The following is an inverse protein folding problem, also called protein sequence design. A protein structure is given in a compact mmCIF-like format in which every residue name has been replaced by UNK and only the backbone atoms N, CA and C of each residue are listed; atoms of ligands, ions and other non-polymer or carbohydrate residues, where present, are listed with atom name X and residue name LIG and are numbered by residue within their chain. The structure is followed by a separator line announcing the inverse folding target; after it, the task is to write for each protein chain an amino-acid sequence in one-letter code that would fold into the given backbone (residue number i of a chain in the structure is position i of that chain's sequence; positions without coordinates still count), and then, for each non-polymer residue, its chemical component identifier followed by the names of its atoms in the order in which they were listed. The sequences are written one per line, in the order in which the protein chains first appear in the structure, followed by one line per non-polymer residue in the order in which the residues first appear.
data_IF_167436186843
#
_entry.id   IF_167436186843
#
_cell.length_a   1.000
_cell.length_b   1.000
_cell.length_c   1.000
_cell.angle_alpha   90.00
_cell.angle_beta   90.00
_cell.angle_gamma   90.00
#
_symmetry.space_group_name_H-M   'P 1'
#
loop_
_entity.id
_entity.type
_entity.pdbx_description
1 polymer ?
#
# COMPACT_ATOMS: atom_id res chain seq x y z
N UNK A 1 20.49 -18.64 27.18
CA UNK A 1 20.77 -18.80 25.85
C UNK A 1 20.23 -17.82 25.07
N UNK A 2 20.81 -16.77 24.31
CA UNK A 2 20.41 -15.57 23.18
C UNK A 2 20.12 -16.59 21.96
N UNK A 3 19.10 -16.61 21.86
CA UNK A 3 18.26 -16.63 20.90
C UNK A 3 18.86 -15.85 19.37
N UNK A 4 19.66 -16.15 18.89
CA UNK A 4 20.53 -14.98 18.23
C UNK A 4 18.96 -14.74 17.13
N UNK A 5 18.15 -13.89 17.17
CA UNK A 5 17.55 -12.45 16.18
C UNK A 5 18.31 -12.59 15.16
N UNK A 6 17.50 -13.44 14.30
CA UNK A 6 17.89 -13.20 12.72
C UNK A 6 18.11 -12.14 12.38
N UNK A 7 19.50 -11.21 12.33
CA UNK A 7 18.60 -9.94 11.79
C UNK A 7 18.42 -10.07 10.07
N UNK A 8 17.10 -9.64 9.70
CA UNK A 8 16.79 -8.97 8.28
C UNK A 8 17.76 -8.28 7.80
N UNK A 9 18.15 -8.80 6.38
CA UNK A 9 19.15 -8.39 5.29
C UNK A 9 18.46 -7.13 4.73
N UNK A 10 19.37 -5.98 4.59
CA UNK A 10 18.54 -4.83 4.04
C UNK A 10 17.79 -4.70 3.09
N UNK A 11 17.96 -5.84 1.95
CA UNK A 11 17.54 -5.83 1.19
C UNK A 11 15.94 -6.91 0.85
N UNK A 12 15.50 -7.78 2.14
CA UNK A 12 14.62 -8.01 2.81
C UNK A 12 13.58 -7.04 3.19
N UNK A 13 14.42 -5.94 4.12
CA UNK A 13 13.49 -4.98 4.68
C UNK A 13 12.97 -4.09 3.55
N UNK A 14 13.78 -3.76 2.46
CA UNK A 14 13.27 -2.94 1.55
C UNK A 14 12.10 -3.62 0.92
N UNK A 15 12.06 -4.91 0.52
CA UNK A 15 11.42 -5.83 0.00
C UNK A 15 10.15 -6.11 0.36
N UNK A 16 10.01 -5.54 2.00
CA UNK A 16 8.77 -5.82 3.03
C UNK A 16 8.00 -4.39 2.32
N UNK A 17 8.44 -3.48 2.85
CA UNK A 17 8.59 -2.28 2.36
C UNK A 17 7.52 -2.14 1.13
N UNK A 18 8.34 -2.78 0.16
CA UNK A 18 7.10 -2.20 -1.14
C UNK A 18 6.02 -3.62 -0.99
N UNK A 19 6.66 -4.48 -0.39
CA UNK A 19 5.20 -5.48 -0.61
C UNK A 19 3.96 -4.95 0.22
N UNK A 20 4.28 -4.15 1.54
CA UNK A 20 3.32 -3.70 1.72
C UNK A 20 2.83 -2.21 1.66
N UNK A 21 3.64 -1.08 1.54
CA UNK A 21 3.12 -0.02 0.53
C UNK A 21 2.90 0.49 -0.34
N UNK A 22 3.82 -0.01 -1.26
CA UNK A 22 3.75 -0.52 -2.88
C UNK A 22 2.42 -0.80 -3.64
N UNK A 23 1.29 -0.03 -3.59
CA UNK A 23 -0.34 -0.45 -3.93
C UNK A 23 -0.37 0.32 -5.47
N UNK A 24 -0.20 -0.76 -6.18
CA UNK A 24 -0.45 -0.61 -7.88
C UNK A 24 -1.50 -0.30 -8.34
N UNK A 25 -2.48 -0.53 -7.61
CA UNK A 25 -4.32 -0.44 -7.75
C UNK A 25 -4.61 1.02 -7.44
N UNK A 26 -3.99 1.91 -6.42
CA UNK A 26 -4.15 3.26 -5.92
C UNK A 26 -3.34 4.05 -7.39
N UNK A 27 -3.24 3.53 -8.23
CA UNK A 27 -2.21 3.99 -9.44
C UNK A 27 -3.65 5.06 -9.97
N UNK A 28 -4.92 4.05 -10.55
CA UNK A 28 -5.70 4.29 -11.33
C UNK A 28 -6.48 5.39 -11.05
N UNK A 29 -6.88 5.31 -9.92
CA UNK A 29 -7.74 7.02 -9.36
C UNK A 29 -6.68 8.34 -9.05
N UNK A 30 -5.43 8.07 -8.74
CA UNK A 30 -4.73 9.07 -9.07
C UNK A 30 -4.52 9.67 -10.35
N UNK A 31 -4.59 8.91 -11.33
CA UNK A 31 -4.70 9.07 -12.69
C UNK A 31 -6.10 9.49 -12.97
N UNK A 32 -7.00 9.30 -12.50
CA UNK A 32 -8.28 9.85 -12.98
C UNK A 32 -8.20 11.47 -12.75
N UNK A 33 -7.61 12.06 -11.80
CA UNK A 33 -6.76 13.70 -11.33
C UNK A 33 -6.19 14.23 -12.34
N UNK A 34 -5.96 13.55 -13.74
CA UNK A 34 -5.30 13.62 -14.33
C UNK A 34 -3.97 14.56 -14.03
N UNK A 35 -3.00 15.81 -14.97
CA UNK A 35 -1.77 16.43 -14.02
C UNK A 35 -1.77 16.71 -12.85
N UNK A 36 -2.71 17.50 -12.57
CA UNK A 36 -2.37 17.78 -11.33
C UNK A 36 -2.61 16.78 -10.23
N UNK A 37 -2.01 15.59 -10.05
CA UNK A 37 -1.72 14.49 -9.88
C UNK A 37 0.01 14.55 -9.16
N UNK A 38 0.53 15.02 -10.18
CA UNK A 38 1.88 15.12 -9.95
C UNK A 38 2.08 16.38 -8.63
N UNK A 39 1.75 17.33 -8.75
CA UNK A 39 1.72 18.56 -8.32
C UNK A 39 1.11 17.66 -7.00
N UNK A 40 0.63 17.02 -6.02
CA UNK A 40 -0.22 16.79 -5.58
C UNK A 40 0.92 15.55 -4.39
N UNK A 41 1.16 14.59 -5.95
CA UNK A 41 2.62 13.84 -5.11
C UNK A 41 3.66 14.56 -4.45
N UNK A 42 4.34 15.39 -5.20
CA UNK A 42 5.18 16.21 -4.70
C UNK A 42 5.18 17.09 -3.54
N UNK A 43 3.71 17.65 -3.59
CA UNK A 43 3.30 18.68 -2.59
C UNK A 43 2.93 17.67 -1.15
N UNK A 44 2.66 16.33 -1.18
CA UNK A 44 2.51 15.25 -0.15
C UNK A 44 3.83 14.82 -0.03
N UNK A 45 4.55 14.34 -0.62
CA UNK A 45 5.84 14.05 -0.26
C UNK A 45 6.53 14.57 0.46
N UNK A 46 6.67 16.20 0.25
CA UNK A 46 7.35 17.01 0.91
C UNK A 46 6.73 17.52 2.73
N UNK A 47 4.88 17.30 2.34
CA UNK A 47 4.57 18.40 3.47
C UNK A 47 4.29 16.78 4.75
N UNK A 48 4.41 15.55 4.49
CA UNK A 48 3.37 14.47 4.75
C UNK A 48 4.34 13.29 4.64
N UNK A 49 5.00 12.78 3.70
CA UNK A 49 6.11 11.62 3.95
C UNK A 49 7.39 11.73 4.55
N UNK A 50 7.83 13.14 4.50
CA UNK A 50 9.43 13.26 4.47
C UNK A 50 9.16 13.57 6.12
N UNK A 51 8.16 14.41 6.86
CA UNK A 51 7.79 14.37 8.43
C UNK A 51 7.18 13.20 8.80
N UNK A 52 6.26 12.92 8.44
CA UNK A 52 5.98 11.29 9.02
C UNK A 52 7.32 10.73 8.53
N UNK A 53 8.19 10.28 7.79
CA UNK A 53 8.98 9.02 8.06
C UNK A 53 10.09 9.51 9.36
N UNK A 54 10.52 10.68 9.15
CA UNK A 54 11.36 11.17 10.41
C UNK A 54 11.03 10.69 11.67
N UNK A 55 9.46 11.15 11.75
CA UNK A 55 8.97 10.68 13.17
C UNK A 55 8.97 9.05 12.92
N UNK A 56 8.67 7.99 12.37
CA UNK A 56 8.48 6.65 12.53
C UNK A 56 10.23 6.31 12.29
N UNK A 57 11.00 7.08 12.14
CA UNK A 57 12.56 6.49 11.90
C UNK A 57 12.57 7.19 13.38
N UNK A 58 12.54 8.32 14.14
CA UNK A 58 13.13 8.73 14.90
C UNK A 58 12.29 7.38 16.29
N UNK A 59 11.13 7.20 16.62
CA UNK A 59 10.49 6.50 17.02
C UNK A 59 10.89 4.67 17.22
N UNK A 60 11.43 4.55 15.58
CA UNK A 60 11.61 3.38 15.77
C UNK A 60 13.14 2.80 16.45
N UNK A 61 13.33 4.00 16.43
CA UNK A 61 15.38 4.08 16.72
C UNK A 61 15.36 3.90 18.01
N UNK A 62 14.48 4.62 18.74
CA UNK A 62 13.87 5.39 20.13
C UNK A 62 13.36 4.03 21.27
N UNK A 63 12.68 3.60 20.67
CA UNK A 63 12.16 2.59 20.98
C UNK A 63 11.63 0.97 20.54
N UNK A 64 12.91 0.18 21.34
CA UNK A 64 13.46 -1.46 21.03
C UNK A 64 12.36 -2.14 20.81
N UNK A 65 10.84 -2.16 21.30
CA UNK A 65 9.92 -2.96 21.47
C UNK A 65 9.42 -3.68 20.40
N UNK A 66 9.31 -4.99 20.88
CA UNK A 66 8.54 -5.52 19.31
C UNK A 66 6.86 -4.82 19.18
N UNK A 67 6.10 -4.07 19.60
CA UNK A 67 4.90 -3.79 19.96
C UNK A 67 4.50 -2.92 18.66
N UNK A 68 5.78 -2.22 18.10
CA UNK A 68 5.48 -0.59 16.97
C UNK A 68 4.70 0.48 17.98
N UNK A 69 3.73 0.68 16.99
CA UNK A 69 3.01 2.02 17.39
C UNK A 69 2.23 1.80 18.45
N UNK A 70 1.94 0.38 19.30
CA UNK A 70 1.78 0.59 20.36
C UNK A 70 2.62 0.60 21.38
N UNK A 71 3.78 0.62 21.50
CA UNK A 71 4.63 0.76 22.74
C UNK A 71 5.00 1.70 22.54
N UNK A 72 4.91 2.97 21.42
CA UNK A 72 5.13 4.25 21.34
C UNK A 72 3.98 5.07 21.98
N UNK A 73 2.98 4.42 21.67
CA UNK A 73 2.14 5.55 21.86
C UNK A 73 1.93 5.14 23.85
N UNK A 74 2.12 3.83 24.00
CA UNK A 74 2.02 3.20 25.62
C UNK A 74 2.62 4.12 26.37
N UNK A 75 4.30 4.02 25.97
CA UNK A 75 5.01 4.85 27.00
C UNK A 75 4.78 6.28 26.57
N UNK A 76 4.44 7.01 25.53
CA UNK A 76 4.00 7.85 25.84
C UNK A 76 2.99 9.04 26.17
N UNK A 77 1.97 7.98 26.26
CA UNK A 77 0.20 8.53 26.81
C UNK A 77 -0.35 7.48 28.02
N UNK A 78 0.54 6.78 28.19
CA UNK A 78 -0.07 5.41 28.80
C UNK A 78 -0.71 4.50 27.99
N UNK A 79 -1.01 3.12 29.20
CA UNK A 79 -1.79 1.67 28.45
C UNK A 79 -2.97 1.89 28.03
N UNK A 80 -3.41 2.68 28.55
CA UNK A 80 -5.12 3.29 27.84
C UNK A 80 -5.38 3.66 26.40
N UNK A 81 -4.05 4.42 26.16
CA UNK A 81 -3.71 4.81 24.94
C UNK A 81 -3.62 4.12 24.11
N UNK A 82 -2.60 2.92 24.72
CA UNK A 82 -1.50 2.08 24.02
C UNK A 82 -2.46 1.05 23.51
N UNK A 83 -3.48 0.61 24.11
CA UNK A 83 -4.27 -0.56 23.70
C UNK A 83 -5.57 0.17 22.75
N UNK A 84 -5.69 1.38 22.79
CA UNK A 84 -6.90 2.20 22.04
C UNK A 84 -6.01 1.74 20.70
N UNK A 85 -5.00 2.40 20.48
CA UNK A 85 -4.15 2.38 19.04
C UNK A 85 -4.13 0.95 18.82
N UNK A 86 -3.61 -0.02 19.47
CA UNK A 86 -3.76 -1.26 18.95
C UNK A 86 -4.84 -1.85 18.58
N UNK A 87 -5.97 -1.37 19.24
CA UNK A 87 -6.89 -2.09 18.80
C UNK A 87 -7.32 -1.29 17.10
N UNK A 88 -7.18 -0.36 17.31
CA UNK A 88 -7.72 0.40 15.45
C UNK A 88 -7.25 0.35 14.81
N UNK A 89 -5.77 -0.15 14.67
CA UNK A 89 -4.94 -0.86 13.84
C UNK A 89 -5.16 -2.18 13.65
N UNK A 90 -5.64 -3.29 14.46
CA UNK A 90 -5.86 -4.70 14.57
C UNK A 90 -7.18 -4.71 13.64
N UNK A 91 -8.49 -3.79 13.96
CA UNK A 91 -9.12 -3.60 12.82
C UNK A 91 -9.09 -3.46 11.55
N UNK A 92 -8.56 -2.36 11.02
CA UNK A 92 -7.44 -2.00 9.79
C UNK A 92 -7.58 -3.37 8.98
N UNK A 93 -6.71 -4.41 9.55
CA UNK A 93 -6.47 -5.23 8.64
C UNK A 93 -7.41 -6.40 8.24
N UNK A 94 -8.38 -6.64 8.79
CA UNK A 94 -9.57 -7.41 8.02
C UNK A 94 -10.29 -6.74 7.36
N UNK A 95 -10.14 -5.48 7.38
CA UNK A 95 -11.21 -4.74 6.37
C UNK A 95 -10.56 -4.57 5.10
N UNK A 96 -9.17 -4.38 5.05
CA UNK A 96 -8.58 -4.10 3.87
C UNK A 96 -8.03 -5.97 3.50
N UNK A 97 -8.18 -6.62 4.31
CA UNK A 97 -8.00 -8.02 3.45
C UNK A 97 -9.58 -8.44 3.19
N UNK A 98 -10.64 -7.92 3.15
CA UNK A 98 -11.95 -7.96 2.71
C UNK A 98 -11.83 -7.09 1.89
N UNK A 99 -11.35 -5.94 1.56
CA UNK A 99 -11.96 -5.26 0.12
C UNK A 99 -10.85 -5.99 -0.61
N UNK A 100 -9.30 -6.43 -0.35
CA UNK A 100 -9.02 -7.09 -1.67
C UNK A 100 -9.40 -8.80 -1.78
N UNK A 101 -10.29 -8.78 -1.40
CA UNK A 101 -11.12 -10.26 -1.52
C UNK A 101 -11.47 -10.08 -2.24
N UNK A 102 -12.93 -9.01 -2.31
CA UNK A 102 -13.91 -8.23 -3.33
C UNK A 102 -13.44 -7.52 -4.46
N UNK A 103 -12.05 -7.50 -4.74
CA UNK A 103 -11.73 -7.25 -5.93
C UNK A 103 -11.38 -8.40 -7.04
N UNK A 104 -10.96 -9.28 -6.19
CA UNK A 104 -9.58 -10.62 -6.81
C UNK A 104 -10.83 -11.24 -7.54
N UNK A 105 -12.65 -11.47 -7.44
CA UNK A 105 -13.06 -12.04 -8.76
C UNK A 105 -13.39 -11.43 -9.74
N UNK A 106 -13.25 -10.18 -10.18
CA UNK A 106 -13.41 -8.75 -10.65
C UNK A 106 -12.40 -8.93 -11.65
N UNK A 107 -10.72 -9.26 -11.22
CA UNK A 107 -10.20 -9.11 -11.62
C UNK A 107 -9.73 -10.48 -12.62
N UNK A 108 -9.83 -11.70 -11.79
CA UNK A 108 -10.40 -13.32 -12.48
C UNK A 108 -11.15 -13.12 -13.92
N UNK A 109 -12.53 -12.35 -13.58
CA UNK A 109 -13.12 -12.20 -14.72
C UNK A 109 -12.37 -11.46 -16.20
N UNK A 110 -11.98 -10.37 -15.72
CA UNK A 110 -11.42 -9.36 -17.02
C UNK A 110 -10.37 -10.57 -17.46
N UNK A 111 -9.31 -10.83 -16.40
CA UNK A 111 -8.42 -12.31 -17.66
C UNK A 111 -8.86 -13.29 -18.22
N UNK A 112 -10.32 -13.84 -17.43
CA UNK A 112 -10.71 -14.55 -18.10
C UNK A 112 -11.93 -14.47 -19.23
N UNK A 113 -12.51 -12.98 -19.20
CA UNK A 113 -13.80 -13.05 -19.99
C UNK A 113 -14.74 -13.20 -19.90
N UNK A 114 -15.15 -13.76 -18.31
CA UNK A 114 -15.90 -14.30 -17.77
C UNK A 114 -16.92 -13.68 -16.50
N UNK A 115 -18.35 -13.05 -17.33
CA UNK A 115 -19.01 -12.46 -15.65
C UNK A 115 -19.57 -13.81 -14.79
N UNK A 116 -18.74 -13.51 -13.74
CA UNK A 116 -19.30 -14.48 -12.09
C UNK A 116 -20.22 -13.94 -11.84
N UNK A 117 -21.52 -14.72 -12.07
CA UNK A 117 -22.58 -14.39 -10.97
C UNK A 117 -22.46 -14.22 -9.50
N UNK A 118 -23.30 -13.74 -8.69
CA UNK A 118 -22.97 -13.20 -7.39
C UNK A 118 -22.50 -14.63 -6.02
N UNK A 119 -23.08 -15.48 -6.63
CA UNK A 119 -22.98 -16.56 -5.82
C UNK A 119 -21.42 -17.17 -5.73
N UNK A 120 -20.86 -17.23 -7.05
CA UNK A 120 -19.73 -17.48 -8.15
C UNK A 120 -18.59 -16.81 -6.96
N UNK A 121 -18.79 -14.83 -7.04
CA UNK A 121 -17.96 -14.10 -6.59
C UNK A 121 -17.94 -14.82 -5.38
N UNK A 122 -18.98 -14.77 -4.39
CA UNK A 122 -18.64 -14.99 -2.96
C UNK A 122 -17.50 -16.07 -2.70
N UNK A 123 -17.91 -17.66 -3.46
CA UNK A 123 -17.61 -18.52 -3.04
C UNK A 123 -15.97 -18.25 -3.36
N UNK A 124 -15.01 -17.61 -4.79
CA UNK A 124 -14.00 -16.90 -4.78
C UNK A 124 -13.54 -16.18 -3.68
N UNK A 125 -13.79 -15.16 -3.39
CA UNK A 125 -13.67 -14.60 -2.31
C UNK A 125 -13.50 -14.96 -0.73
N UNK A 126 -14.30 -16.13 -0.75
CA UNK A 126 -13.97 -16.79 0.72
C UNK A 126 -12.92 -18.44 0.35
N UNK A 127 -12.64 -18.36 -1.30
CA UNK A 127 -11.23 -19.46 -0.82
C UNK A 127 -9.94 -18.25 -0.81
N UNK A 128 -10.33 -17.25 -1.74
CA UNK A 128 -9.10 -16.46 -1.52
C UNK A 128 -8.76 -15.86 0.26
N UNK A 129 -10.04 -15.84 0.77
CA UNK A 129 -9.22 -15.18 2.15
C UNK A 129 -8.84 -16.75 3.00
N UNK A 130 -9.54 -18.06 2.80
CA UNK A 130 -9.01 -19.57 3.07
C UNK A 130 -7.31 -19.58 2.53
N UNK A 131 -7.35 -19.36 1.23
CA UNK A 131 -5.93 -19.88 0.93
C UNK A 131 -4.94 -18.34 1.55
N UNK A 132 -5.22 -17.44 1.89
CA UNK A 132 -4.13 -16.65 2.35
C UNK A 132 -4.07 -16.79 3.98
N UNK A 133 -5.29 -17.10 4.54
CA UNK A 133 -4.64 -18.33 5.73
C UNK A 133 -4.29 -19.08 6.08
N UNK A 134 -3.81 -19.70 5.10
CA UNK A 134 -3.56 -21.24 5.07
C UNK A 134 -1.86 -21.03 4.37
N UNK A 135 -2.06 -19.72 3.65
CA UNK A 135 -0.53 -19.54 3.36
C UNK A 135 0.04 -18.78 4.56
N UNK A 136 -0.84 -18.24 5.68
CA UNK A 136 -0.17 -17.16 6.61
C UNK A 136 0.16 -17.75 7.87
N UNK A 137 -0.34 -19.04 7.90
CA UNK A 137 0.52 -20.51 8.86
C UNK A 137 1.03 -21.39 8.46
N UNK A 138 2.04 -21.32 7.22
CA UNK A 138 2.97 -21.85 6.69
C UNK A 138 3.79 -21.29 6.94
N UNK A 139 5.28 -21.99 7.04
CA UNK A 139 6.56 -21.08 7.43
C UNK A 139 6.94 -20.17 5.87
N UNK A 140 6.19 -20.60 4.72
CA UNK A 140 6.54 -20.15 3.83
C UNK A 140 6.47 -18.62 3.51
N UNK A 141 5.30 -18.02 4.20
CA UNK A 141 4.58 -17.19 4.43
C UNK A 141 6.12 -16.06 5.23
N UNK A 142 6.81 -16.32 6.09
CA UNK A 142 7.76 -15.83 6.60
C UNK A 142 9.16 -15.93 5.80
N UNK A 143 9.49 -16.31 4.53
CA UNK A 143 10.27 -16.61 3.57
C UNK A 143 10.57 -15.42 2.76
N UNK A 144 12.26 -15.46 3.05
CA UNK A 144 12.92 -13.76 2.28
C UNK A 144 12.15 -14.24 0.93
N UNK A 145 12.53 -16.01 0.33
CA UNK A 145 11.52 -15.56 -1.03
C UNK A 145 11.02 -15.47 -1.81
N UNK A 146 9.96 -15.21 -0.89
CA UNK A 146 8.36 -15.01 -0.79
C UNK A 146 8.51 -13.17 -0.69
N UNK A 147 8.79 -12.77 0.06
CA UNK A 147 9.06 -11.32 0.12
C UNK A 147 9.58 -10.99 -1.12
N UNK A 148 10.64 -10.80 -1.47
CA UNK A 148 11.69 -10.76 -2.43
C UNK A 148 10.98 -11.03 -3.99
N UNK A 149 10.05 -12.34 -4.11
CA UNK A 149 9.42 -12.31 -4.80
C UNK A 149 8.38 -11.30 -5.51
N UNK A 150 7.54 -11.29 -4.31
CA UNK A 150 6.59 -10.60 -4.30
C UNK A 150 7.03 -9.16 -4.76
N UNK A 151 7.88 -8.57 -4.32
CA UNK A 151 8.15 -6.93 -4.16
C UNK A 151 9.05 -7.04 -6.20
N UNK A 152 9.71 -7.95 -6.49
CA UNK A 152 10.08 -8.02 -7.72
C UNK A 152 9.01 -7.98 -8.74
N UNK A 153 8.00 -8.87 -8.51
CA UNK A 153 6.77 -8.95 -9.33
C UNK A 153 6.31 -7.57 -8.97
N UNK A 154 5.91 -6.69 -8.24
CA UNK A 154 5.25 -5.61 -8.32
C UNK A 154 6.14 -4.44 -8.93
N UNK A 155 6.92 -4.78 -8.45
CA UNK A 155 7.91 -3.47 -9.16
C UNK A 155 7.91 -3.77 -10.90
N UNK A 156 8.06 -5.41 -11.29
CA UNK A 156 8.32 -5.40 -12.69
C UNK A 156 7.17 -5.03 -13.19
N UNK A 157 5.74 -5.19 -12.91
CA UNK A 157 4.61 -4.75 -13.10
C UNK A 157 3.97 -3.23 -13.22
N UNK A 158 4.54 -2.82 -12.73
CA UNK A 158 4.79 -1.06 -12.62
C UNK A 158 5.21 -0.35 -13.66
N UNK A 159 7.06 -0.72 -13.86
CA UNK A 159 7.56 -0.82 -14.58
C UNK A 159 6.90 -0.88 -16.07
N UNK A 160 6.62 -2.21 -16.05
CA UNK A 160 5.89 -2.32 -17.64
C UNK A 160 4.74 -1.86 -18.26
N UNK A 161 4.08 -1.51 -16.86
CA UNK A 161 2.72 -0.66 -17.57
C UNK A 161 2.82 0.96 -17.61
N UNK A 162 3.81 1.71 -16.82
CA UNK A 162 4.79 2.55 -16.98
C UNK A 162 5.40 2.74 -18.20
N UNK A 163 6.04 1.78 -18.71
CA UNK A 163 6.20 1.74 -20.18
C UNK A 163 5.94 1.34 -21.26
N UNK A 164 4.93 0.80 -21.22
CA UNK A 164 2.95 0.53 -22.02
C UNK A 164 2.89 1.83 -21.93
N UNK A 165 2.43 2.32 -21.01
CA UNK A 165 2.17 3.89 -21.02
C UNK A 165 2.49 4.76 -21.98
N UNK A 166 4.17 4.86 -21.63
CA UNK A 166 4.56 6.05 -22.34
C UNK A 166 4.57 5.57 -23.70
N UNK A 167 5.01 4.45 -23.94
CA UNK A 167 4.74 3.75 -25.80
C UNK A 167 3.17 4.70 -26.29
N UNK A 168 2.39 3.73 -25.42
CA UNK A 168 1.48 4.54 -25.72
C UNK A 168 1.10 5.97 -25.93
N UNK A 169 1.39 6.63 -25.26
CA UNK A 169 1.25 8.38 -24.81
C UNK A 169 2.32 8.45 -26.04
N UNK A 170 3.04 8.43 -26.54
CA UNK A 170 4.34 8.73 -28.01
C UNK A 170 3.45 8.41 -29.17
N UNK A 171 2.46 7.40 -29.69
CA UNK A 171 1.94 7.01 -30.86
C UNK A 171 0.34 7.97 -30.76
N UNK A 172 -0.34 7.75 -29.47
CA UNK A 172 -1.60 8.24 -30.03
C UNK A 172 -1.28 9.84 -28.90
N UNK A 173 -0.77 10.52 -28.46
CA UNK A 173 -0.50 11.47 -28.13
C UNK A 173 -1.11 11.29 -26.36
N UNK A 174 -1.14 12.02 -25.39
CA UNK A 174 -1.34 12.24 -24.28
C UNK A 174 -2.93 11.79 -23.95
N UNK A 175 -3.40 11.12 -23.07
CA UNK A 175 -4.86 11.44 -22.92
C UNK A 175 -5.49 12.15 -22.50
N UNK A 176 -4.54 13.14 -21.28
CA UNK A 176 -5.00 14.41 -20.21
C UNK A 176 -3.89 15.34 -21.00
N UNK A 177 -4.28 17.02 -20.56
CA UNK A 177 -3.78 17.82 -21.44
C UNK A 177 -2.42 17.84 -19.96
N UNK A 178 -1.12 17.56 -20.48
CA UNK A 178 0.11 18.16 -19.58
C UNK A 178 0.39 19.17 -19.67
N UNK A 179 -0.24 20.26 -19.89
CA UNK A 179 0.08 21.48 -19.59
C UNK A 179 0.89 22.27 -18.39
N UNK A 180 1.21 22.85 -18.33
CA UNK A 180 1.94 23.83 -17.09
C UNK A 180 0.80 24.40 -16.29
N UNK A 181 -0.81 25.11 -17.32
CA UNK A 181 -1.54 25.23 -16.70
C UNK A 181 -2.57 24.14 -16.08
N UNK A 182 -2.42 23.28 -16.14
CA UNK A 182 -3.42 21.53 -15.33
C UNK A 182 -2.39 21.00 -14.68
N UNK A 183 -0.97 21.67 -14.57
CA UNK A 183 -0.27 21.63 -13.38
C UNK A 183 -0.79 21.44 -11.85
N UNK A 184 -0.99 23.02 -12.19
CA UNK A 184 -1.64 23.64 -10.62
C UNK A 184 -2.66 23.00 -9.94
N UNK A 185 -3.30 22.67 -8.88
CA UNK A 185 -4.33 22.16 -8.70
C UNK A 185 -5.72 23.38 -8.66
N UNK A 186 -6.48 23.04 -8.93
CA UNK A 186 -7.78 24.12 -8.79
C UNK A 186 -8.72 23.22 -7.45
N UNK A 187 -8.12 24.28 -6.61
CA UNK A 187 -8.78 24.58 -4.82
C UNK A 187 -10.31 24.00 -5.09
N UNK A 188 -10.91 24.91 -5.67
CA UNK A 188 -12.51 24.89 -5.46
C UNK A 188 -12.95 23.41 -6.31
N UNK A 189 -12.31 22.45 -6.82
CA UNK A 189 -12.64 21.30 -7.17
C UNK A 189 -12.68 20.11 -6.06
N UNK A 190 -13.85 20.16 -5.13
CA UNK A 190 -13.87 19.29 -4.22
C UNK A 190 -13.59 17.79 -4.13
N UNK A 191 -14.02 17.49 -5.74
CA UNK A 191 -13.73 15.91 -6.74
C UNK A 191 -11.96 15.65 -6.19
N UNK A 192 -11.94 16.74 -7.10
CA UNK A 192 -10.23 16.52 -6.69
C UNK A 192 -9.43 16.35 -5.53
N UNK A 193 -10.43 17.37 -4.70
CA UNK A 193 -9.38 16.72 -3.40
C UNK A 193 -10.03 15.81 -2.39
N UNK A 194 -10.99 15.54 -3.15
CA UNK A 194 -11.19 13.87 -2.40
C UNK A 194 -10.37 13.22 -2.73
N UNK A 195 -9.48 13.08 -3.69
CA UNK A 195 -8.27 11.76 -4.41
C UNK A 195 -7.64 12.10 -3.24
N UNK A 196 -6.79 13.22 -2.85
CA UNK A 196 -5.84 13.51 -1.74
C UNK A 196 -5.73 12.30 -0.51
N UNK A 197 -6.99 12.03 0.17
CA UNK A 197 -6.95 10.67 0.53
C UNK A 197 -6.30 9.65 0.03
N UNK A 198 -6.51 9.15 -1.01
CA UNK A 198 -6.17 7.90 -1.87
C UNK A 198 -4.23 7.78 -2.08
N UNK A 199 -3.93 9.16 -2.18
CA UNK A 199 -2.67 9.40 -2.33
C UNK A 199 -1.63 9.40 -0.99
N UNK A 200 -2.26 10.15 -0.02
CA UNK A 200 -1.87 9.46 1.42
C UNK A 200 -2.07 8.38 1.74
N UNK A 201 -2.65 7.38 1.64
CA UNK A 201 -2.84 6.38 1.74
C UNK A 201 -2.18 5.45 1.55
N UNK A 202 -1.61 5.87 0.37
CA UNK A 202 -0.40 4.96 -0.23
C UNK A 202 0.88 5.45 0.38
N UNK A 203 1.05 6.49 1.00
CA UNK A 203 2.22 6.71 2.02
C UNK A 203 2.40 6.32 3.26
N UNK A 204 0.97 5.31 3.69
CA UNK A 204 1.35 5.09 5.25
C UNK A 204 1.43 3.59 5.17
N UNK A 205 1.65 2.77 5.91
CA UNK A 205 1.94 1.36 6.37
C UNK A 205 3.83 0.94 6.50
N UNK A 206 4.58 2.69 6.34
CA UNK A 206 5.89 1.87 6.25
C UNK A 206 6.53 1.58 8.12
N UNK A 207 5.57 2.13 8.55
CA UNK A 207 5.94 2.10 10.35
C UNK A 207 5.54 0.20 10.64
N UNK A 208 4.99 -0.23 9.35
CA UNK A 208 5.10 -1.83 9.99
C UNK A 208 6.52 -2.85 10.59
N UNK A 209 7.09 -2.17 10.39
CA UNK A 209 8.40 -2.89 9.90
C UNK A 209 9.82 -2.22 11.04
N UNK A 210 8.84 -1.31 11.86
CA UNK A 210 9.79 -0.68 13.37
C UNK A 210 9.07 -1.63 14.39
#
# INVERSE_FOLDING_TARGET
MSDGKKKLSFLTVISTIICVVFVCEAAAPAAAIGNQQFFWWIFLILTFLLPYGMVVAELGTTYDGEGGIYDWVRDGLGDKWGARISYSYWVNYPLWIASLATMFPDILGMVFGVEFNLIAKMGIELAFVWIVYLMGRSKAADSEWVLNGGAIIKVAVAVIVGALGIWYAMENGFANDMSAATFLPELTNTNALGYLSIIIFNFMGFEVIC
#
